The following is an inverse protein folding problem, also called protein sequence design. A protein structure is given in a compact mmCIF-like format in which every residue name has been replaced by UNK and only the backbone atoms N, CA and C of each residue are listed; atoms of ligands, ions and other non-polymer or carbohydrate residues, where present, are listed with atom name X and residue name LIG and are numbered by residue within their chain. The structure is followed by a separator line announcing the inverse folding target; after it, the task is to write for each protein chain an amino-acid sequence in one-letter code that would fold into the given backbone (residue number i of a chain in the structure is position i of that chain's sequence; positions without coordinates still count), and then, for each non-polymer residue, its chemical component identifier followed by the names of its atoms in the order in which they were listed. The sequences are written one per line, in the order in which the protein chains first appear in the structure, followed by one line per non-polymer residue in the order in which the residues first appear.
data_IF_252478482563
#
_entry.id   IF_252478482563
#
_cell.length_a   1.000
_cell.length_b   1.000
_cell.length_c   1.000
_cell.angle_alpha   90.00
_cell.angle_beta   90.00
_cell.angle_gamma   90.00
#
_symmetry.space_group_name_H-M   'P 1'
#
loop_
_entity.id
_entity.type
_entity.pdbx_description
1 polymer ?
#
# COMPACT_ATOMS: atom_id res chain seq x y z
N UNK A 1 -9.69 9.79 10.20
CA UNK A 1 -10.22 8.26 10.95
C UNK A 1 -11.17 7.89 10.28
N UNK A 2 -12.33 8.02 10.30
CA UNK A 2 -13.50 7.64 9.42
C UNK A 2 -13.49 6.83 8.34
N UNK A 3 -13.06 6.91 7.51
CA UNK A 3 -13.09 6.29 6.16
C UNK A 3 -11.74 5.29 6.06
N UNK A 4 -10.91 5.40 7.08
CA UNK A 4 -10.28 4.40 6.82
C UNK A 4 -10.29 2.89 7.53
N UNK A 5 -11.46 3.49 8.61
CA UNK A 5 -11.79 1.67 9.50
C UNK A 5 -12.86 1.63 8.72
N UNK A 6 -13.98 2.64 7.93
CA UNK A 6 -15.29 1.95 7.06
C UNK A 6 -14.49 1.84 5.87
N UNK A 7 -13.27 1.83 5.72
CA UNK A 7 -12.87 0.56 4.32
C UNK A 7 -12.00 -0.69 5.01
N UNK A 8 -12.01 -0.60 6.32
CA UNK A 8 -11.46 -1.91 6.58
C UNK A 8 -12.43 -2.66 6.81
N UNK A 9 -13.39 -1.94 7.33
CA UNK A 9 -15.15 -2.92 7.57
C UNK A 9 -15.56 -3.10 6.57
N UNK A 10 -15.66 -2.00 5.64
CA UNK A 10 -16.10 -3.21 3.73
C UNK A 10 -14.94 -4.24 4.01
N UNK A 11 -13.81 -4.32 3.28
CA UNK A 11 -13.19 -4.89 3.34
C UNK A 11 -13.20 -6.41 3.49
N UNK A 12 -13.49 -6.42 5.34
CA UNK A 12 -14.28 -7.23 6.31
C UNK A 12 -15.48 -7.72 5.86
N UNK A 13 -15.80 -7.12 5.55
CA UNK A 13 -17.54 -7.37 4.68
C UNK A 13 -17.46 -8.24 3.37
N UNK A 14 -16.34 -8.15 2.68
CA UNK A 14 -16.77 -8.97 1.70
C UNK A 14 -16.37 -10.29 1.53
N UNK A 15 -17.75 -10.78 1.09
CA UNK A 15 -18.17 -12.49 0.87
C UNK A 15 -17.27 -13.11 -0.55
N UNK A 16 -16.58 -14.60 -0.52
CA UNK A 16 -16.77 -15.07 -2.07
C UNK A 16 -17.66 -15.51 -2.55
N UNK A 17 -19.02 -15.60 -1.38
CA UNK A 17 -20.37 -15.87 -2.41
C UNK A 17 -20.64 -14.68 -3.46
N UNK A 18 -20.09 -13.39 -2.98
CA UNK A 18 -20.84 -12.22 -3.57
C UNK A 18 -20.14 -11.89 -4.55
N UNK A 19 -18.58 -11.78 -4.23
CA UNK A 19 -17.45 -11.47 -5.23
C UNK A 19 -16.66 -12.54 -5.62
N UNK A 20 -16.04 -12.63 -7.18
CA UNK A 20 -14.90 -13.25 -7.69
C UNK A 20 -13.19 -12.75 -7.11
N UNK A 21 -13.86 -11.61 -6.99
CA UNK A 21 -12.27 -10.59 -6.84
C UNK A 21 -12.46 -9.03 -6.36
N UNK A 22 -11.40 -8.56 -5.46
CA UNK A 22 -11.73 -7.13 -4.88
C UNK A 22 -10.60 -6.66 -5.63
N UNK A 23 -10.98 -5.49 -6.30
CA UNK A 23 -10.36 -4.65 -6.97
C UNK A 23 -10.20 -3.05 -6.47
N UNK A 24 -8.94 -2.68 -5.77
CA UNK A 24 -8.75 -1.58 -4.85
C UNK A 24 -7.75 -1.16 -5.39
N UNK A 25 -8.56 0.48 -5.47
CA UNK A 25 -7.72 1.44 -6.50
C UNK A 25 -7.81 2.78 -5.25
N UNK A 26 -6.07 2.88 -5.24
CA UNK A 26 -5.30 3.69 -4.78
C UNK A 26 -3.74 3.80 -4.29
N UNK A 27 -3.79 4.10 -3.80
CA UNK A 27 -1.66 3.82 -3.08
C UNK A 27 -1.77 2.82 -2.20
N UNK A 28 -0.42 2.40 -2.08
CA UNK A 28 -0.05 1.58 -0.78
C UNK A 28 -0.45 1.18 0.10
N UNK A 29 -0.92 2.70 0.93
CA UNK A 29 -1.77 2.66 2.40
C UNK A 29 -3.23 2.21 2.04
N UNK A 30 -3.59 2.46 1.18
CA UNK A 30 -5.44 1.87 1.00
C UNK A 30 -5.08 0.45 0.95
N UNK A 31 -4.12 -0.15 0.19
CA UNK A 31 -3.97 -1.33 -0.06
C UNK A 31 -3.17 -1.93 1.07
N UNK A 32 -2.99 -1.76 2.12
CA UNK A 32 -2.53 -1.91 3.24
C UNK A 32 -3.41 -2.36 3.91
N UNK A 33 -5.03 -0.86 4.33
CA UNK A 33 -5.78 -1.11 5.13
C UNK A 33 -6.51 -2.46 4.41
N UNK A 34 -7.14 -2.36 3.06
CA UNK A 34 -8.06 -3.64 2.66
C UNK A 34 -7.35 -4.72 3.08
N UNK A 35 -5.95 -4.94 2.96
CA UNK A 35 -5.31 -6.21 2.88
C UNK A 35 -5.64 -6.67 4.66
N UNK A 36 -5.19 -5.77 5.46
CA UNK A 36 -5.46 -5.89 7.23
C UNK A 36 -6.78 -6.56 7.47
N UNK A 37 -7.87 -5.99 6.82
CA UNK A 37 -9.23 -5.80 6.96
C UNK A 37 -9.66 -6.98 6.49
N UNK A 38 -9.21 -8.07 5.37
CA UNK A 38 -9.45 -9.32 4.92
C UNK A 38 -8.78 -10.24 5.67
N UNK A 39 -7.37 -10.26 6.24
CA UNK A 39 -6.83 -10.88 6.93
C UNK A 39 -6.74 -11.14 8.22
N UNK A 40 -7.42 -10.26 8.85
CA UNK A 40 -8.04 -10.18 10.00
C UNK A 40 -9.45 -11.01 10.27
N UNK A 41 -10.26 -11.27 9.19
CA UNK A 41 -11.62 -11.75 9.83
C UNK A 41 -11.40 -13.31 8.65
N UNK A 42 -10.37 -13.62 8.21
CA UNK A 42 -9.79 -14.98 7.24
C UNK A 42 -8.94 -15.54 7.24
N UNK A 43 -8.63 -16.81 7.48
CA UNK A 43 -7.61 -17.62 7.66
C UNK A 43 -7.02 -18.61 6.40
N UNK A 44 -8.03 -18.81 5.21
CA UNK A 44 -7.68 -19.41 4.18
C UNK A 44 -8.39 -19.13 2.78
N UNK A 45 -9.31 -18.12 2.68
CA UNK A 45 -9.58 -18.07 1.28
C UNK A 45 -9.93 -16.51 1.28
N UNK A 46 -8.72 -15.91 0.87
CA UNK A 46 -8.17 -14.49 0.10
C UNK A 46 -9.10 -14.74 -0.87
N UNK A 47 -9.80 -13.64 -1.87
CA UNK A 47 -10.32 -13.47 -3.10
C UNK A 47 -8.82 -12.87 -3.54
N UNK A 48 -8.75 -12.69 -4.95
CA UNK A 48 -7.69 -12.21 -5.65
C UNK A 48 -7.90 -10.68 -5.62
N UNK A 49 -6.74 -10.61 -5.05
CA UNK A 49 -6.91 -8.59 -5.29
C UNK A 49 -5.91 -7.86 -6.45
N UNK A 50 -6.57 -7.19 -7.10
CA UNK A 50 -6.26 -6.69 -7.90
C UNK A 50 -6.18 -5.10 -7.60
N UNK A 51 -5.06 -4.15 -8.22
CA UNK A 51 -4.89 -3.02 -7.90
C UNK A 51 -4.64 -1.75 -8.99
N UNK A 52 -5.48 -0.84 -8.28
CA UNK A 52 -5.38 0.37 -9.69
C UNK A 52 -4.48 1.36 -8.73
N UNK A 53 -3.16 1.41 -10.13
CA UNK A 53 -2.07 2.59 -8.95
C UNK A 53 -2.28 4.08 -8.84
N UNK A 54 -3.27 4.46 -8.29
CA UNK A 54 -4.06 5.67 -8.33
C UNK A 54 -3.25 6.79 -7.50
N UNK A 55 -2.33 6.02 -6.93
CA UNK A 55 -1.23 7.15 -5.62
C UNK A 55 -0.05 7.44 -6.35
N UNK A 56 0.85 8.43 -6.42
CA UNK A 56 2.11 9.34 -6.85
C UNK A 56 3.31 8.69 -6.61
N UNK A 57 3.18 7.68 -5.63
CA UNK A 57 4.54 6.78 -5.36
C UNK A 57 3.94 5.32 -5.27
N UNK A 58 3.63 4.74 -6.11
CA UNK A 58 3.64 3.06 -5.37
C UNK A 58 4.49 2.38 -5.24
N UNK A 59 5.69 2.35 -5.02
CA UNK A 59 6.61 1.57 -4.44
C UNK A 59 6.66 0.39 -4.56
N UNK A 60 5.66 -0.14 -3.84
CA UNK A 60 5.44 -1.40 -2.83
C UNK A 60 5.21 -2.38 -4.37
N UNK A 61 3.78 -1.84 -5.32
CA UNK A 61 3.94 -2.30 -6.64
C UNK A 61 4.87 -2.65 -7.21
N UNK A 62 5.06 -1.51 -7.77
CA UNK A 62 5.99 -1.55 -8.56
C UNK A 62 7.14 -2.42 -8.37
N UNK A 63 7.59 -2.89 -7.36
CA UNK A 63 8.06 -4.13 -6.64
C UNK A 63 7.78 -5.72 -6.63
N UNK A 64 6.75 -5.92 -6.34
CA UNK A 64 5.43 -6.95 -6.82
C UNK A 64 5.07 -7.31 -7.87
N UNK A 65 5.09 -6.22 -9.16
CA UNK A 65 4.90 -6.80 -10.25
C UNK A 65 5.75 -5.55 -10.91
N UNK A 66 6.88 -6.02 -11.27
CA UNK A 66 8.00 -5.20 -12.48
C UNK A 66 7.35 -4.87 -13.63
N UNK A 67 7.00 -5.88 -14.08
CA UNK A 67 6.84 -6.12 -15.49
C UNK A 67 5.42 -5.50 -15.75
N UNK A 68 4.29 -5.76 -14.97
CA UNK A 68 2.91 -4.45 -14.82
C UNK A 68 3.19 -2.94 -14.57
N UNK A 69 4.13 -2.54 -13.77
CA UNK A 69 4.38 -1.28 -13.50
C UNK A 69 5.77 -0.73 -13.66
N UNK A 70 6.45 -1.04 -14.87
CA UNK A 70 7.33 -0.67 -15.16
C UNK A 70 7.55 0.89 -15.79
N UNK A 71 6.58 0.52 -17.08
CA UNK A 71 6.34 1.38 -17.87
C UNK A 71 6.45 3.29 -17.56
N UNK A 72 7.06 3.76 -17.77
CA UNK A 72 7.03 5.46 -16.78
C UNK A 72 6.21 6.66 -17.19
N UNK A 73 5.14 5.93 -17.94
CA UNK A 73 3.52 6.53 -18.21
C UNK A 73 2.71 5.95 -17.76
N UNK A 74 2.00 7.07 -16.94
CA UNK A 74 1.56 7.30 -15.92
C UNK A 74 0.27 6.18 -16.05
N UNK A 75 -0.61 6.39 -17.50
CA UNK A 75 -1.95 6.64 -17.87
C UNK A 75 -1.86 4.91 -18.65
N UNK A 76 -0.38 4.25 -19.43
CA UNK A 76 -0.28 2.83 -19.33
C UNK A 76 -0.31 1.96 -18.56
N UNK A 77 0.49 2.42 -17.35
CA UNK A 77 0.16 1.53 -15.69
C UNK A 77 -1.57 1.30 -15.25
N UNK A 78 -1.70 2.49 -15.52
CA UNK A 78 -3.09 1.93 -15.02
C UNK A 78 -4.00 1.01 -15.96
N UNK A 79 -3.75 1.04 -17.12
CA UNK A 79 -4.75 0.40 -18.64
C UNK A 79 -4.32 -1.14 -18.04
N UNK A 80 -2.42 -1.17 -18.35
CA UNK A 80 -1.78 -2.66 -17.98
C UNK A 80 -2.44 -3.24 -16.77
N UNK A 81 -2.83 -2.59 -15.36
CA UNK A 81 -2.92 -3.35 -14.02
C UNK A 81 -4.62 -3.51 -14.16
N UNK A 82 -5.20 -2.90 -15.35
CA UNK A 82 -6.93 -2.84 -15.61
C UNK A 82 -7.23 -4.54 -15.74
N UNK A 83 -6.29 -4.41 -17.46
CA UNK A 83 -6.23 -5.74 -18.46
C UNK A 83 -5.53 -6.67 -17.56
N UNK A 84 -4.64 -6.93 -16.45
CA UNK A 84 -4.07 -8.16 -15.84
C UNK A 84 -5.50 -8.76 -14.97
N UNK A 85 -6.15 -7.32 -14.64
CA UNK A 85 -7.24 -7.85 -13.65
C UNK A 85 -8.37 -8.75 -14.40
N UNK A 86 -8.93 -8.21 -15.96
CA UNK A 86 -9.57 -9.07 -16.97
C UNK A 86 -9.36 -10.26 -17.47
N UNK A 87 -7.38 -10.30 -17.63
CA UNK A 87 -6.63 -11.36 -18.51
C UNK A 87 -6.97 -12.66 -17.03
N UNK A 88 -7.39 -12.33 -15.98
CA UNK A 88 -7.04 -13.62 -14.80
C UNK A 88 -5.89 -13.71 -14.64
N UNK A 89 -4.39 -12.84 -14.12
CA UNK A 89 -3.14 -13.02 -14.44
C UNK A 89 -2.82 -12.75 -12.92
N UNK A 90 -3.02 -13.94 -11.96
CA UNK A 90 -2.84 -14.27 -10.82
C UNK A 90 -1.26 -14.10 -10.36
N UNK A 91 -1.06 -13.64 -9.46
CA UNK A 91 0.39 -14.26 -8.44
C UNK A 91 0.46 -14.39 -7.43
N UNK A 92 0.45 -15.43 -6.65
CA UNK A 92 0.86 -15.46 -5.55
C UNK A 92 1.93 -14.78 -4.40
N UNK A 93 1.32 -14.08 -3.35
CA UNK A 93 2.44 -13.35 -2.55
C UNK A 93 2.08 -13.37 -1.66
N UNK A 94 3.17 -13.22 -0.28
CA UNK A 94 3.62 -13.42 0.44
C UNK A 94 3.19 -12.09 1.37
N UNK A 95 1.99 -12.05 2.55
CA UNK A 95 1.72 -10.80 3.12
C UNK A 95 2.79 -11.08 4.31
N UNK A 96 3.36 -10.07 5.23
CA UNK A 96 3.31 -10.37 6.46
C UNK A 96 2.85 -9.82 7.49
N UNK A 97 3.19 -10.07 8.61
CA UNK A 97 1.90 -9.48 9.76
C UNK A 97 3.29 -8.94 10.84
N UNK A 98 2.40 -7.91 11.35
CA UNK A 98 3.17 -6.95 12.43
C UNK A 98 2.38 -7.08 13.54
N UNK A 99 2.64 -7.81 14.73
CA UNK A 99 1.95 -7.30 16.02
C UNK A 99 2.54 -6.64 16.47
N UNK A 100 2.84 -5.43 17.59
CA UNK A 100 3.19 -4.69 18.53
C UNK A 100 2.98 -5.26 19.87
N UNK A 101 3.87 -6.31 20.54
CA UNK A 101 4.42 -6.50 21.94
C UNK A 101 4.86 -5.63 22.85
N UNK A 102 3.42 -4.94 23.40
CA UNK A 102 4.03 -3.75 24.56
C UNK A 102 3.41 -2.74 25.19
N UNK A 103 1.70 -2.62 24.65
CA UNK A 103 1.32 -1.53 24.71
C UNK A 103 -0.39 -2.48 25.88
N UNK A 104 -0.72 -2.48 26.73
CA UNK A 104 -2.06 -2.94 27.74
C UNK A 104 -3.09 -2.42 26.83
N UNK A 105 -3.01 -2.76 25.56
CA UNK A 105 -3.84 -2.81 24.56
C UNK A 105 -4.08 -3.75 23.22
N UNK A 106 -4.64 -4.62 23.46
CA UNK A 106 -4.83 -5.60 22.44
C UNK A 106 -4.37 -4.76 21.16
N UNK A 107 -3.85 -4.80 20.59
CA UNK A 107 -3.89 -3.92 19.18
C UNK A 107 -3.32 -4.99 18.03
N UNK A 108 -4.90 -5.13 17.68
CA UNK A 108 -4.96 -6.32 16.51
C UNK A 108 -3.62 -6.17 15.61
N UNK A 109 -3.46 -7.35 15.13
CA UNK A 109 -2.27 -7.71 14.11
C UNK A 109 -2.55 -6.47 13.07
N UNK A 110 -1.54 -5.74 12.41
CA UNK A 110 -1.57 -5.00 10.72
C UNK A 110 -0.81 -5.74 9.59
N UNK A 111 -1.23 -6.30 8.57
CA UNK A 111 -1.06 -6.85 8.03
C UNK A 111 -0.67 -6.20 6.02
N UNK A 112 0.66 -6.22 6.02
CA UNK A 112 1.13 -5.50 5.31
C UNK A 112 1.50 -6.37 3.42
N UNK A 113 1.56 -5.80 2.35
CA UNK A 113 2.23 -6.04 1.31
C UNK A 113 3.29 -5.44 1.06
N UNK A 114 4.41 -6.26 0.95
CA UNK A 114 5.40 -5.32 -0.01
C UNK A 114 6.83 -4.98 1.70
N UNK A 115 7.51 -3.57 1.58
CA UNK A 115 8.55 -3.43 2.16
C UNK A 115 8.15 -2.51 3.86
N UNK A 116 8.16 -2.66 4.60
CA UNK A 116 8.24 -2.48 5.99
C UNK A 116 9.50 -1.50 6.13
N UNK A 117 8.73 0.08 6.06
CA UNK A 117 9.63 1.07 5.90
C UNK A 117 9.60 1.69 7.11
N UNK A 118 10.14 1.20 8.24
CA UNK A 118 10.13 1.88 10.02
C UNK A 118 10.88 3.04 9.93
N UNK A 119 10.72 4.04 11.17
CA UNK A 119 11.76 5.42 11.22
C UNK A 119 12.06 5.90 10.28
N UNK A 120 13.90 6.63 10.42
CA UNK A 120 13.99 7.92 9.61
C UNK A 120 13.15 8.21 7.92
N UNK A 121 13.16 6.73 7.32
CA UNK A 121 12.71 7.13 6.05
C UNK A 121 11.49 7.87 6.13
N UNK A 122 10.19 7.06 6.68
CA UNK A 122 9.52 7.66 6.68
C UNK A 122 8.65 9.31 7.33
N UNK A 123 9.70 9.53 7.72
CA UNK A 123 9.57 10.95 8.39
C UNK A 123 10.36 11.83 7.44
N UNK A 124 11.47 11.76 6.53
CA UNK A 124 12.12 12.25 5.11
C UNK A 124 10.76 12.25 4.20
N UNK A 125 9.92 10.89 4.52
CA UNK A 125 8.72 11.30 2.81
C UNK A 125 7.69 12.04 3.73
N UNK A 126 7.32 12.25 4.68
CA UNK A 126 6.26 13.19 5.39
C UNK A 126 6.52 14.78 4.85
N UNK A 127 8.18 15.20 5.34
CA UNK A 127 8.87 16.38 5.20
C UNK A 127 8.87 16.38 3.56
N UNK A 128 8.85 15.63 2.91
CA UNK A 128 9.41 15.64 1.67
C UNK A 128 8.25 16.73 0.90
N UNK A 129 6.57 15.79 1.16
CA UNK A 129 5.33 16.93 1.00
C UNK A 129 5.09 18.06 1.51
N UNK A 130 5.72 18.63 2.75
CA UNK A 130 5.57 19.96 3.32
C UNK A 130 6.57 20.98 2.31
N UNK A 131 7.57 20.37 1.53
CA UNK A 131 8.97 21.05 0.93
C UNK A 131 8.38 21.39 -0.88
N UNK A 132 7.23 21.38 -0.73
CA UNK A 132 6.99 21.98 -1.87
C UNK A 132 7.00 22.47 -3.21
N UNK A 133 7.82 23.49 -2.77
CA UNK A 133 8.35 24.81 -2.77
C UNK A 133 9.40 25.21 -3.49
N UNK A 134 10.11 23.57 -3.12
CA UNK A 134 12.10 23.24 -4.00
C UNK A 134 12.22 22.22 -5.10
N UNK A 135 10.74 21.92 -5.70
CA UNK A 135 10.57 21.78 -7.40
C UNK A 135 11.88 19.97 -7.14
N UNK A 136 12.74 19.80 -8.02
CA UNK A 136 13.16 18.39 -7.77
C UNK A 136 14.65 18.66 -7.34
N UNK A 137 14.82 19.47 -6.28
CA UNK A 137 15.73 19.85 -5.26
C UNK A 137 15.64 19.12 -3.99
N UNK A 138 14.04 19.42 -4.13
CA UNK A 138 13.49 18.47 -2.92
C UNK A 138 14.06 17.38 -1.91
N UNK A 139 14.53 16.37 -3.21
CA UNK A 139 14.70 15.02 -3.05
C UNK A 139 16.54 14.81 -2.17
N UNK A 140 17.31 15.72 -2.50
CA UNK A 140 18.26 16.09 -1.97
C UNK A 140 18.13 17.20 -0.95
N UNK A 141 17.48 17.99 -0.65
CA UNK A 141 17.32 18.89 0.07
C UNK A 141 16.55 18.43 1.68
N UNK A 142 15.89 17.37 1.71
CA UNK A 142 14.68 16.96 2.37
C UNK A 142 16.02 15.39 3.35
N UNK A 143 17.01 14.86 2.67
CA UNK A 143 17.77 14.54 3.42
C UNK A 143 19.00 14.82 4.21
N UNK A 144 19.34 16.17 3.53
CA UNK A 144 20.66 16.98 3.51
C UNK A 144 20.00 17.38 5.14
N UNK A 145 18.64 18.13 5.04
CA UNK A 145 18.53 19.05 6.03
C UNK A 145 17.91 18.28 7.80
N UNK A 146 17.44 16.64 7.34
CA UNK A 146 17.60 15.72 8.36
C UNK A 146 18.66 15.68 8.56
N UNK A 147 19.81 15.63 8.25
CA UNK A 147 20.75 15.13 8.46
C UNK A 147 21.50 16.21 9.42
N UNK A 148 21.37 17.70 8.63
CA UNK A 148 22.07 18.54 9.57
C UNK A 148 21.10 18.63 10.79
N UNK A 149 19.34 18.29 11.11
CA UNK A 149 19.44 18.56 12.45
C UNK A 149 19.95 17.54 13.55
N UNK A 150 20.06 16.41 13.11
CA UNK A 150 20.92 15.39 14.32
C UNK A 150 22.04 15.85 15.05
N UNK A 151 22.48 17.30 14.57
CA UNK A 151 23.67 17.75 15.19
C UNK A 151 22.89 19.52 16.36
#
# INVERSE_FOLDING_TARGET
ADNQSQLEALAAAVDTQEADAVYVVGGDGTLGTVVTGILRNRENSVLPIGVFPGGYDNLSLKRLAPTVFESSDDVRRMCESAMALIEEQHRSIRAFELTVEGDETDRKPIYGIGDVGAGWFRHIEERRRKLWYFGAVKRRWAYIWEMLKVH
#
